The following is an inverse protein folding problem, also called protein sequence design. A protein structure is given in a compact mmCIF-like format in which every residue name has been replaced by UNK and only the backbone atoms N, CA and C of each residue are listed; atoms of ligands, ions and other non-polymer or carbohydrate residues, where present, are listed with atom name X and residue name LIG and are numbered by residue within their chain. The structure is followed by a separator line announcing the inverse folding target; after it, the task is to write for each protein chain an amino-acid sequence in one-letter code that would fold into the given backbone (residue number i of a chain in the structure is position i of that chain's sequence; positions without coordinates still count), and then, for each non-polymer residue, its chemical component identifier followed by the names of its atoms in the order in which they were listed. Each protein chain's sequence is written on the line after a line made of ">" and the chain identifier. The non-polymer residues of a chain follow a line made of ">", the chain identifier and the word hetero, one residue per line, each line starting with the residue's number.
data_IF_536650975096
#
_entry.id   IF_536650975096
#
_cell.length_a   1.000
_cell.length_b   1.000
_cell.length_c   1.000
_cell.angle_alpha   90.00
_cell.angle_beta   90.00
_cell.angle_gamma   90.00
#
_symmetry.space_group_name_H-M   'P 1'
#
loop_
_entity.id
_entity.type
_entity.pdbx_description
1 polymer ?
#
# COMPACT_ATOMS: atom_id res chain seq x y z
N UNK A 1 26.71 30.25 -18.09
CA UNK A 1 26.60 30.13 -16.76
C UNK A 1 25.74 29.87 -15.67
N UNK A 2 25.86 28.81 -15.35
CA UNK A 2 25.46 27.78 -14.41
C UNK A 2 24.87 28.04 -13.20
N UNK A 3 23.82 28.04 -12.72
CA UNK A 3 23.57 28.73 -11.19
C UNK A 3 22.96 27.27 -10.61
N UNK A 4 23.70 26.35 -9.89
CA UNK A 4 23.59 25.38 -9.17
C UNK A 4 22.82 25.73 -7.29
N UNK A 5 21.93 25.59 -7.77
CA UNK A 5 20.55 26.05 -6.26
C UNK A 5 21.25 24.77 -5.05
N UNK A 6 22.14 24.67 -4.17
CA UNK A 6 22.30 24.37 -2.86
C UNK A 6 22.20 22.98 -2.66
N UNK A 7 23.02 21.84 -2.85
CA UNK A 7 23.61 20.73 -2.18
C UNK A 7 22.93 21.32 -0.85
N UNK A 8 21.67 21.04 -0.13
CA UNK A 8 21.77 20.94 1.37
C UNK A 8 22.66 19.55 1.65
N UNK A 9 24.07 20.38 2.70
CA UNK A 9 24.52 19.37 3.41
C UNK A 9 23.33 18.62 4.49
N UNK A 10 23.70 17.08 4.67
CA UNK A 10 22.61 16.48 5.02
C UNK A 10 23.01 16.96 6.81
N UNK A 11 21.35 17.85 6.93
CA UNK A 11 21.29 18.12 8.71
C UNK A 11 21.27 16.87 9.09
N UNK A 12 22.38 17.06 10.64
CA UNK A 12 22.17 15.39 11.20
C UNK A 12 21.05 15.22 11.59
N UNK A 13 20.45 14.08 11.37
CA UNK A 13 19.12 13.13 11.52
C UNK A 13 18.99 13.08 12.96
N UNK A 14 17.85 13.96 13.40
CA UNK A 14 17.45 14.32 15.07
C UNK A 14 17.06 12.58 15.17
N UNK A 15 17.22 12.22 16.50
CA UNK A 15 16.30 10.73 16.90
C UNK A 15 15.29 10.58 16.74
N UNK A 16 14.40 11.44 16.79
CA UNK A 16 13.10 11.31 16.58
C UNK A 16 12.64 11.66 15.33
N UNK A 17 13.34 12.21 14.04
CA UNK A 17 13.32 12.21 12.77
C UNK A 17 14.04 10.79 11.98
N UNK A 18 14.27 10.33 12.83
CA UNK A 18 15.01 8.60 13.09
C UNK A 18 14.02 7.78 13.17
N UNK A 19 13.90 8.09 14.45
CA UNK A 19 12.40 7.25 14.65
C UNK A 19 10.95 7.30 13.60
N UNK A 20 10.91 8.04 13.47
CA UNK A 20 9.51 8.73 12.26
C UNK A 20 10.15 7.79 11.04
N UNK A 21 11.60 8.10 10.55
CA UNK A 21 11.47 7.62 9.39
C UNK A 21 11.47 5.96 9.53
N UNK A 22 11.92 5.35 10.44
CA UNK A 22 11.16 3.75 10.65
C UNK A 22 10.01 3.38 10.72
N UNK A 23 9.36 4.65 11.48
CA UNK A 23 7.83 4.24 11.22
C UNK A 23 6.66 4.71 9.53
N UNK A 24 7.88 5.15 8.86
CA UNK A 24 7.10 5.66 7.87
C UNK A 24 5.93 7.18 7.94
N UNK A 25 6.91 7.98 8.65
CA UNK A 25 6.57 8.87 8.87
C UNK A 25 7.40 10.59 8.45
N UNK A 26 6.76 10.97 7.68
CA UNK A 26 7.46 12.05 7.02
C UNK A 26 7.64 13.17 7.88
N UNK A 27 8.96 13.95 7.98
CA UNK A 27 9.44 15.03 8.57
C UNK A 27 9.15 16.19 8.08
N UNK A 28 8.68 15.94 6.23
CA UNK A 28 8.48 17.25 5.69
C UNK A 28 7.69 16.74 4.76
N UNK A 29 7.13 17.82 4.09
CA UNK A 29 5.97 17.64 2.95
C UNK A 29 6.35 18.71 1.86
N UNK A 30 5.97 18.32 0.57
CA UNK A 30 5.47 19.22 -0.13
C UNK A 30 4.16 19.98 -1.18
N UNK A 31 3.51 21.04 0.20
CA UNK A 31 2.47 21.41 -0.60
C UNK A 31 2.21 21.48 -2.41
N UNK A 32 3.52 22.55 -2.72
CA UNK A 32 3.71 22.42 -3.80
C UNK A 32 4.82 22.33 -5.06
N UNK A 33 5.02 22.01 -5.55
CA UNK A 33 6.30 21.89 -6.46
C UNK A 33 7.29 22.67 -5.80
N UNK A 34 7.48 23.77 -5.66
CA UNK A 34 8.28 24.50 -5.41
C UNK A 34 8.44 25.39 -3.89
N UNK A 35 7.63 24.72 -3.07
CA UNK A 35 7.68 24.75 -1.34
C UNK A 35 7.73 23.51 -0.75
N UNK A 36 8.94 23.34 0.10
CA UNK A 36 8.78 22.22 0.84
C UNK A 36 8.65 22.72 2.58
N UNK A 37 7.85 22.41 3.33
CA UNK A 37 7.77 22.22 5.00
C UNK A 37 7.92 21.12 5.79
N UNK A 38 8.76 21.81 6.54
CA UNK A 38 8.92 20.57 7.92
C UNK A 38 7.77 20.72 8.50
N UNK A 39 7.76 19.65 8.93
CA UNK A 39 6.77 19.22 9.87
C UNK A 39 7.62 19.65 11.45
N UNK A 40 6.14 20.11 12.51
CA UNK A 40 6.82 20.45 14.00
C UNK A 40 7.03 18.98 14.41
N UNK A 41 8.01 18.97 15.47
CA UNK A 41 8.10 18.20 16.28
C UNK A 41 6.59 17.78 17.45
N UNK A 42 6.06 18.15 17.68
CA UNK A 42 4.91 18.23 17.74
C UNK A 42 3.65 17.28 17.07
N UNK A 43 4.01 17.50 15.72
CA UNK A 43 3.16 17.26 14.61
C UNK A 43 3.70 15.01 14.76
N UNK A 44 5.06 15.48 14.16
CA UNK A 44 5.39 14.17 14.06
C UNK A 44 5.14 12.86 15.64
N UNK A 45 5.58 13.93 16.76
CA UNK A 45 4.92 12.97 18.04
C UNK A 45 3.71 12.83 18.19
N UNK A 46 2.79 13.49 17.85
CA UNK A 46 1.12 13.46 17.44
C UNK A 46 0.61 11.94 16.40
N UNK A 47 1.75 12.07 15.29
CA UNK A 47 1.79 10.74 14.21
C UNK A 47 2.47 9.89 14.82
N UNK A 48 3.41 9.67 15.63
CA UNK A 48 3.88 8.68 15.96
C UNK A 48 2.94 8.03 17.37
N UNK A 49 2.68 8.84 18.06
CA UNK A 49 1.56 8.06 19.04
C UNK A 49 0.37 7.67 18.10
N UNK A 50 -0.14 8.08 17.49
CA UNK A 50 -1.35 7.67 16.68
C UNK A 50 -0.69 6.23 15.78
N UNK A 51 0.22 5.61 15.71
CA UNK A 51 1.00 4.47 15.59
C UNK A 51 1.23 3.60 16.64
N UNK A 52 0.61 4.19 18.04
CA UNK A 52 0.53 3.63 19.17
C UNK A 52 2.75 3.47 19.78
N UNK A 53 3.39 4.71 18.97
CA UNK A 53 4.69 5.34 19.66
C UNK A 53 4.99 6.24 20.13
N UNK A 54 5.31 5.84 21.51
CA UNK A 54 5.77 6.84 22.63
C UNK A 54 6.83 7.72 22.54
N UNK A 55 6.26 8.57 21.99
CA UNK A 55 7.39 9.66 21.18
C UNK A 55 7.74 11.21 22.30
N UNK A 56 6.90 10.98 23.30
CA UNK A 56 6.51 12.18 24.23
C UNK A 56 7.51 12.67 25.10
N UNK A 57 8.70 12.07 25.17
CA UNK A 57 9.77 12.83 26.11
C UNK A 57 11.08 12.31 24.81
N UNK A 58 12.12 13.18 24.93
CA UNK A 58 13.67 12.36 24.29
C UNK A 58 13.70 11.43 24.87
N UNK A 59 13.71 10.38 26.53
CA UNK A 59 14.10 9.71 27.06
C UNK A 59 13.48 8.70 25.90
N UNK A 60 11.85 8.73 26.09
CA UNK A 60 10.70 7.81 25.36
C UNK A 60 11.26 7.52 23.57
N UNK A 61 11.69 8.56 23.18
CA UNK A 61 12.05 8.81 21.38
C UNK A 61 13.65 7.59 21.62
N UNK A 62 14.15 7.82 22.81
CA UNK A 62 15.25 7.41 22.69
C UNK A 62 15.21 5.61 22.57
N UNK A 63 14.41 5.26 23.96
CA UNK A 63 14.17 4.00 24.19
C UNK A 63 13.13 3.29 22.86
N UNK A 64 12.23 3.94 22.03
CA UNK A 64 11.72 3.57 21.32
C UNK A 64 12.19 3.26 20.05
N UNK A 65 13.28 4.39 19.83
CA UNK A 65 14.37 3.87 18.66
C UNK A 65 14.98 2.66 18.77
N UNK A 66 15.86 2.74 20.23
CA UNK A 66 16.40 1.37 20.36
C UNK A 66 15.40 0.06 20.30
N UNK A 67 14.45 0.27 20.86
CA UNK A 67 13.62 -1.13 20.44
C UNK A 67 13.03 -1.63 19.13
N UNK A 68 12.79 -0.21 18.11
CA UNK A 68 12.58 -0.77 17.09
C UNK A 68 13.89 -1.16 16.32
N UNK A 69 14.90 -0.65 16.00
CA UNK A 69 16.16 -1.61 15.79
C UNK A 69 15.78 -2.49 15.98
N UNK A 70 16.54 -3.05 17.58
CA UNK A 70 16.59 -4.35 18.01
C UNK A 70 15.23 -5.10 16.82
N UNK A 71 14.46 -4.71 17.14
CA UNK A 71 12.90 -5.39 16.06
C UNK A 71 13.23 -5.54 14.87
N UNK A 72 13.86 -4.94 14.36
CA UNK A 72 14.18 -4.50 12.54
C UNK A 72 15.87 -5.58 12.69
N UNK A 73 16.53 -5.35 13.30
CA UNK A 73 17.70 -6.50 13.17
C UNK A 73 17.67 -7.43 13.61
N UNK A 74 16.67 -8.22 14.21
CA UNK A 74 16.60 -9.55 14.82
C UNK A 74 15.30 -10.12 14.12
N UNK A 75 14.60 -9.84 12.84
CA UNK A 75 14.06 -10.45 11.52
C UNK A 75 14.55 -10.61 10.78
N UNK A 76 14.02 -11.70 10.12
CA UNK A 76 14.82 -12.25 8.94
C UNK A 76 14.31 -11.44 7.45
N UNK A 77 12.37 -11.53 7.83
CA UNK A 77 11.26 -11.10 6.68
C UNK A 77 10.40 -10.19 7.39
N UNK A 78 10.22 -8.84 6.54
CA UNK A 78 9.04 -7.81 6.88
C UNK A 78 7.58 -9.09 7.13
N UNK A 79 6.52 -8.38 7.15
CA UNK A 79 5.32 -8.85 7.49
C UNK A 79 4.75 -9.85 6.14
N UNK A 80 5.48 -8.54 5.04
CA UNK A 80 4.77 -8.86 3.50
C UNK A 80 5.96 -8.59 2.98
N UNK A 81 6.10 -9.47 2.35
CA UNK A 81 7.15 -9.57 0.51
C UNK A 81 6.43 -9.19 -0.69
N UNK A 82 6.34 -7.97 -1.82
CA UNK A 82 5.63 -7.96 -2.43
C UNK A 82 6.86 -8.23 -3.67
N UNK A 83 6.53 -8.75 -5.05
CA UNK A 83 7.05 -9.61 -5.75
C UNK A 83 6.52 -8.76 -6.92
N UNK A 84 7.24 -7.88 -7.83
CA UNK A 84 6.46 -7.70 -9.55
C UNK A 84 7.11 -8.92 -10.01
N UNK A 85 5.83 -9.31 -11.20
CA UNK A 85 5.99 -10.35 -12.02
C UNK A 85 7.25 -9.96 -12.81
N UNK A 86 7.25 -9.07 -13.35
CA UNK A 86 8.25 -8.23 -14.51
C UNK A 86 9.87 -8.07 -13.25
N UNK A 87 9.87 -7.29 -12.07
CA UNK A 87 10.25 -6.59 -11.16
C UNK A 87 11.83 -7.70 -10.85
N UNK A 88 12.84 -6.73 -10.44
CA UNK A 88 13.49 -7.25 -9.62
C UNK A 88 13.06 -8.04 -8.02
N UNK A 89 13.87 -8.94 -7.62
CA UNK A 89 13.77 -9.94 -6.61
C UNK A 89 13.77 -8.32 -5.11
N UNK A 90 12.68 -8.64 -4.55
CA UNK A 90 12.39 -7.57 -3.36
C UNK A 90 13.60 -7.73 -2.86
N UNK A 91 14.09 -6.76 -2.30
CA UNK A 91 15.28 -6.36 -1.28
C UNK A 91 15.61 -7.39 0.01
N UNK A 92 14.32 -7.54 0.35
CA UNK A 92 14.05 -8.34 1.81
C UNK A 92 14.67 -9.66 1.66
N UNK A 93 14.20 -9.96 0.38
CA UNK A 93 14.64 -11.53 -0.45
C UNK A 93 16.24 -11.63 -0.52
N UNK A 94 16.52 -10.37 -0.87
CA UNK A 94 18.10 -10.26 -1.11
C UNK A 94 19.28 -9.77 -0.16
N UNK A 95 18.25 -9.78 0.94
CA UNK A 95 19.07 -9.58 2.33
C UNK A 95 18.81 -10.67 3.32
N UNK A 96 17.96 -11.54 2.50
CA UNK A 96 18.31 -12.95 3.59
C UNK A 96 19.84 -13.61 3.48
N UNK A 97 20.20 -14.15 5.41
CA UNK A 97 21.66 -14.99 5.18
C UNK A 97 21.47 -15.89 4.13
N UNK A 98 22.98 -16.15 3.73
CA UNK A 98 23.32 -17.37 2.12
C UNK A 98 22.85 -18.56 2.91
N UNK A 99 22.08 -19.03 2.21
CA UNK A 99 22.09 -20.64 2.40
C UNK A 99 20.59 -20.90 3.20
N UNK A 100 19.87 -19.56 3.24
CA UNK A 100 18.35 -19.66 3.41
C UNK A 100 17.48 -20.00 2.45
N UNK A 101 16.67 -21.36 3.17
CA UNK A 101 15.80 -21.79 2.60
C UNK A 101 14.74 -21.14 2.52
N UNK A 102 13.99 -21.29 1.63
CA UNK A 102 12.19 -20.92 1.25
C UNK A 102 11.38 -22.12 1.28
N UNK A 103 10.42 -22.09 1.54
CA UNK A 103 9.20 -22.60 1.08
C UNK A 103 8.32 -21.55 0.70
N UNK A 104 7.34 -21.76 -0.01
CA UNK A 104 6.34 -20.94 -0.71
C UNK A 104 4.90 -21.82 -0.88
N UNK A 105 3.73 -21.79 0.09
CA UNK A 105 2.72 -22.11 -0.47
C UNK A 105 2.05 -21.20 -1.63
N UNK A 106 1.75 -21.53 -2.32
CA UNK A 106 0.76 -20.74 -3.35
C UNK A 106 -0.75 -21.34 -2.84
N UNK A 107 -1.42 -19.68 -3.41
CA UNK A 107 -2.88 -19.31 -3.27
C UNK A 107 -3.73 -20.94 -3.83
N UNK A 108 -2.89 -21.47 -4.54
CA UNK A 108 -3.51 -22.62 -5.08
C UNK A 108 -3.22 -23.73 -4.01
N UNK A 109 -2.61 -23.65 -3.78
CA UNK A 109 -2.29 -24.56 -2.05
C UNK A 109 -0.58 -26.03 -2.95
N UNK A 110 0.31 -25.23 -3.78
CA UNK A 110 0.79 -25.96 -4.19
C UNK A 110 2.56 -25.12 -3.95
N UNK A 111 3.08 -26.43 -3.10
CA UNK A 111 4.98 -25.96 -2.85
C UNK A 111 5.50 -25.91 -3.10
N UNK A 112 6.62 -24.72 -3.33
CA UNK A 112 7.67 -23.82 -4.45
C UNK A 112 8.95 -23.63 -3.01
N UNK A 113 9.72 -23.76 -3.81
CA UNK A 113 11.02 -23.54 -3.14
C UNK A 113 11.65 -22.16 -3.28
N UNK A 114 11.30 -21.36 -4.35
CA UNK A 114 11.43 -20.49 -5.31
C UNK A 114 10.52 -19.52 -5.67
N UNK A 115 11.07 -18.23 -5.99
CA UNK A 115 9.94 -17.01 -6.05
C UNK A 115 10.04 -17.09 -7.65
N UNK A 116 10.70 -17.54 -8.37
CA UNK A 116 10.19 -17.49 -9.84
C UNK A 116 9.53 -18.36 -10.51
N UNK A 117 8.70 -17.07 -11.18
CA UNK A 117 7.41 -17.61 -11.85
C UNK A 117 6.05 -18.39 -11.33
N UNK A 118 6.00 -17.16 -10.20
CA UNK A 118 4.32 -17.72 -9.21
C UNK A 118 3.80 -16.84 -10.26
N UNK A 119 2.37 -17.74 -9.96
CA UNK A 119 1.16 -16.65 -10.64
C UNK A 119 1.29 -15.45 -9.51
N UNK A 120 0.04 -14.71 -10.35
CA UNK A 120 0.11 -13.38 -9.85
C UNK A 120 -1.19 -13.81 -8.37
N UNK A 121 -0.95 -13.51 -7.23
CA UNK A 121 -1.66 -14.03 -6.01
C UNK A 121 -1.27 -13.65 -4.68
N UNK A 122 -1.75 -14.15 -3.46
CA UNK A 122 -0.93 -14.11 -2.39
C UNK A 122 -0.47 -15.48 -1.85
N UNK A 123 0.59 -15.52 -1.64
CA UNK A 123 1.02 -16.60 -1.18
C UNK A 123 1.87 -16.28 0.49
N UNK A 124 1.80 -17.93 1.15
CA UNK A 124 2.53 -17.96 2.02
C UNK A 124 3.85 -18.01 2.41
N UNK A 125 5.01 -17.23 2.85
CA UNK A 125 6.22 -17.41 2.53
C UNK A 125 6.70 -17.98 3.70
N UNK A 126 7.82 -19.46 3.64
CA UNK A 126 8.40 -19.27 5.04
C UNK A 126 9.95 -19.47 5.00
N UNK A 127 10.76 -18.86 5.84
CA UNK A 127 11.55 -18.76 5.37
C UNK A 127 13.14 -19.33 7.05
N UNK A 128 13.88 -20.08 6.47
CA UNK A 128 14.86 -21.01 7.31
C UNK A 128 16.10 -20.31 7.22
N UNK A 129 16.66 -19.42 7.93
CA UNK A 129 17.92 -19.37 8.28
C UNK A 129 18.92 -20.62 8.51
N UNK A 130 20.40 -20.52 8.00
CA UNK A 130 21.15 -21.66 8.61
C UNK A 130 21.71 -21.61 10.00
N UNK A 131 21.55 -20.30 10.83
CA UNK A 131 21.32 -20.59 12.20
C UNK A 131 20.19 -21.14 12.82
N UNK A 132 19.02 -21.49 12.27
CA UNK A 132 17.93 -22.06 12.88
C UNK A 132 16.88 -20.89 12.97
N UNK A 133 16.81 -19.34 12.67
CA UNK A 133 16.20 -18.76 13.09
C UNK A 133 15.14 -18.93 11.73
N UNK A 134 13.78 -18.76 11.78
CA UNK A 134 12.77 -18.76 10.99
C UNK A 134 11.81 -17.62 11.03
N UNK A 135 11.13 -17.54 9.92
CA UNK A 135 10.37 -16.06 10.10
C UNK A 135 9.09 -16.75 8.63
N UNK A 136 7.68 -15.93 8.83
CA UNK A 136 6.89 -16.20 8.08
C UNK A 136 6.45 -14.76 7.42
N UNK A 137 6.04 -15.16 6.57
CA UNK A 137 5.47 -13.64 5.80
C UNK A 137 4.64 -14.08 4.59
N UNK A 138 3.33 -13.03 4.13
CA UNK A 138 2.61 -13.09 3.26
C UNK A 138 3.53 -12.85 1.99
N UNK A 139 3.47 -13.63 0.61
CA UNK A 139 4.09 -13.31 -0.37
C UNK A 139 3.18 -12.92 -1.53
N UNK A 140 3.41 -11.37 -1.65
CA UNK A 140 2.43 -11.23 -2.80
C UNK A 140 2.68 -10.92 -4.44
N UNK A 141 2.10 -11.75 -5.09
CA UNK A 141 2.87 -11.70 -6.51
C UNK A 141 1.85 -10.80 -7.35
N UNK A 142 2.11 -9.43 -7.69
CA UNK A 142 1.92 -8.27 -8.55
C UNK A 142 2.39 -8.56 -9.61
N UNK A 143 0.93 -8.20 -10.66
CA UNK A 143 0.93 -8.35 -12.04
C UNK A 143 1.70 -6.90 -12.30
N UNK A 144 3.23 -6.63 -13.40
CA UNK A 144 3.76 -5.24 -13.75
C UNK A 144 2.48 -4.43 -14.17
N UNK A 145 1.93 -4.73 -14.54
CA UNK A 145 0.46 -3.72 -15.36
C UNK A 145 -1.26 -4.24 -15.29
N UNK A 146 -1.55 -3.39 -14.66
CA UNK A 146 -3.29 -3.83 -15.24
C UNK A 146 -3.56 -4.24 -16.75
N UNK A 147 -4.90 -4.97 -16.28
CA UNK A 147 -5.34 -4.80 -17.78
C UNK A 147 -5.94 -3.79 -18.56
N UNK A 148 -5.62 -3.58 -19.72
CA UNK A 148 -5.98 -2.04 -20.80
C UNK A 148 -7.53 -2.86 -21.48
N UNK A 149 -7.99 -2.13 -21.17
CA UNK A 149 -9.04 -2.09 -22.06
C UNK A 149 -9.15 -2.31 -23.78
N UNK A 150 -9.79 -3.20 -24.64
CA UNK A 150 -9.08 -3.47 -25.65
C UNK A 150 -8.88 -2.05 -26.91
N UNK A 151 -9.63 -1.00 -26.24
CA UNK A 151 -9.27 0.07 -27.26
C UNK A 151 -10.42 1.06 -26.58
N UNK A 152 -10.03 2.28 -27.21
CA UNK A 152 -10.65 3.95 -26.27
C UNK A 152 -12.12 3.29 -26.07
N UNK A 153 -12.74 4.19 -25.44
CA UNK A 153 -14.45 3.87 -25.27
C UNK A 153 -14.88 5.01 -23.80
N UNK A 154 -15.65 4.94 -23.71
CA UNK A 154 -16.34 6.31 -23.45
C UNK A 154 -17.54 5.70 -22.28
N UNK A 155 -17.88 6.16 -21.06
CA UNK A 155 -18.63 6.13 -20.37
C UNK A 155 -19.76 7.15 -19.79
N UNK A 156 -21.02 6.88 -18.86
CA UNK A 156 -21.63 7.79 -18.33
C UNK A 156 -20.94 7.50 -17.05
N UNK A 157 -21.27 8.63 -16.57
CA UNK A 157 -21.06 9.09 -14.55
C UNK A 157 -22.42 9.26 -14.25
N UNK A 158 -23.05 8.73 -13.13
CA UNK A 158 -23.84 8.54 -12.52
C UNK A 158 -23.81 9.15 -11.11
N UNK A 159 -24.32 9.98 -10.48
CA UNK A 159 -24.96 10.02 -8.69
C UNK A 159 -26.14 8.77 -8.80
N UNK A 160 -25.85 7.74 -8.21
CA UNK A 160 -27.18 6.76 -8.52
C UNK A 160 -28.07 7.07 -7.72
N UNK A 161 -28.10 7.46 -6.55
CA UNK A 161 -28.95 8.04 -5.36
C UNK A 161 -30.18 9.19 -6.37
N UNK A 162 -29.76 9.83 -7.68
CA UNK A 162 -29.86 10.53 -8.63
C UNK A 162 -30.90 10.09 -9.55
N UNK A 163 -30.44 8.84 -9.70
CA UNK A 163 -31.28 8.05 -10.95
C UNK A 163 -32.30 7.40 -11.24
N UNK A 164 -33.34 8.46 -11.48
CA UNK A 164 -35.06 8.10 -10.92
C UNK A 164 -35.68 7.12 -12.05
N UNK A 165 -36.15 6.17 -12.12
CA UNK A 165 -37.06 5.35 -12.90
C UNK A 165 -38.85 5.75 -12.20
N UNK A 166 -40.06 5.00 -13.34
CA UNK A 166 -41.16 4.97 -12.57
C UNK A 166 -41.15 4.11 -11.25
N UNK A 167 -40.49 2.93 -10.92
CA UNK A 167 -39.96 2.07 -9.79
C UNK A 167 -39.52 2.34 -8.91
N UNK A 168 -38.76 3.43 -8.95
CA UNK A 168 -38.04 3.95 -8.07
C UNK A 168 -38.55 4.52 -6.90
N UNK A 169 -38.42 4.34 -5.52
CA UNK A 169 -38.76 4.22 -3.96
C UNK A 169 -38.45 5.58 -3.58
N UNK A 170 -38.02 6.90 -4.44
CA UNK A 170 -37.36 8.22 -4.05
C UNK A 170 -36.58 8.21 -4.43
N UNK A 171 -35.47 7.24 -4.48
CA UNK A 171 -33.96 7.20 -4.82
C UNK A 171 -33.67 6.51 -6.21
N UNK A 172 -32.29 6.42 -6.54
CA UNK A 172 -32.37 5.06 -7.97
C UNK A 172 -31.63 4.23 -6.92
N UNK A 173 -31.94 2.71 -7.67
CA UNK A 173 -31.53 1.43 -6.93
C UNK A 173 -30.44 1.01 -7.62
N UNK A 174 -30.55 -0.67 -7.66
CA UNK A 174 -29.44 -1.74 -8.85
C UNK A 174 -30.18 -1.97 -9.59
N UNK A 175 -31.44 -2.11 -9.71
CA UNK A 175 -32.84 -2.26 -11.00
C UNK A 175 -32.21 -0.71 -12.16
N UNK A 176 -32.53 0.23 -11.70
CA UNK A 176 -32.47 1.10 -12.26
C UNK A 176 -31.02 1.50 -12.72
N UNK A 177 -30.24 1.35 -11.98
CA UNK A 177 -28.49 1.13 -12.65
C UNK A 177 -28.49 0.21 -14.29
N UNK A 178 -29.13 -1.28 -13.83
CA UNK A 178 -29.25 -2.36 -14.53
C UNK A 178 -30.03 -1.40 -15.88
N UNK A 179 -30.54 -1.26 -16.08
CA UNK A 179 -31.60 -0.48 -16.95
C UNK A 179 -31.08 0.82 -17.55
N UNK A 180 -30.57 1.60 -16.81
CA UNK A 180 -29.60 2.30 -18.02
C UNK A 180 -28.47 2.01 -17.63
N UNK A 181 -27.67 1.25 -17.51
CA UNK A 181 -26.27 0.30 -18.40
C UNK A 181 -26.74 -0.29 -19.66
N UNK A 182 -27.88 -1.10 -19.45
CA UNK A 182 -27.96 -2.04 -20.48
C UNK A 182 -28.38 -1.04 -22.04
N UNK A 183 -29.45 -0.09 -21.76
CA UNK A 183 -29.80 0.64 -22.47
C UNK A 183 -28.44 2.22 -23.20
N UNK A 184 -27.57 2.41 -21.98
CA UNK A 184 -26.35 2.85 -22.63
C UNK A 184 -25.52 2.31 -23.23
N UNK A 185 -25.24 0.97 -22.96
CA UNK A 185 -24.18 -0.07 -23.94
C UNK A 185 -25.06 -0.92 -25.28
N UNK A 186 -26.48 -0.66 -25.92
CA UNK A 186 -27.17 -0.73 -26.32
C UNK A 186 -27.35 0.43 -27.73
N UNK A 187 -27.75 1.45 -27.01
CA UNK A 187 -28.00 2.76 -27.74
C UNK A 187 -26.75 3.42 -28.25
N UNK A 188 -26.12 3.63 -27.50
CA UNK A 188 -25.13 4.67 -27.74
C UNK A 188 -23.82 3.81 -27.12
N UNK A 189 -23.40 2.67 -27.31
CA UNK A 189 -22.27 1.92 -27.15
C UNK A 189 -21.01 2.69 -25.96
N UNK A 190 -21.77 2.75 -25.12
CA UNK A 190 -21.75 3.05 -23.93
C UNK A 190 -20.33 2.30 -23.40
N UNK A 191 -19.04 2.10 -22.80
CA UNK A 191 -17.75 0.78 -22.34
C UNK A 191 -18.20 0.61 -21.12
N UNK A 192 -18.45 1.68 -20.28
CA UNK A 192 -18.49 1.58 -18.80
C UNK A 192 -19.66 2.78 -18.29
N UNK A 193 -20.59 2.48 -16.74
CA UNK A 193 -20.68 3.26 -16.19
C UNK A 193 -20.16 3.39 -14.94
N UNK A 194 -19.78 4.44 -14.53
CA UNK A 194 -19.30 5.12 -13.06
C UNK A 194 -20.47 5.48 -12.30
N UNK A 195 -20.17 4.84 -11.16
CA UNK A 195 -21.26 4.83 -9.87
C UNK A 195 -20.12 5.59 -9.06
N UNK A 196 -21.15 6.57 -8.18
CA UNK A 196 -20.59 6.74 -6.39
C UNK A 196 -20.09 5.16 -5.63
N UNK A 197 -19.48 6.15 -4.63
CA UNK A 197 -19.20 4.70 -3.82
C UNK A 197 -20.55 4.00 -3.21
N UNK A 198 -20.60 2.78 -3.37
CA UNK A 198 -22.11 1.82 -2.39
C UNK A 198 -21.78 1.54 -1.16
N UNK A 199 -20.90 2.09 -0.56
CA UNK A 199 -20.25 1.40 0.70
C UNK A 199 -21.64 1.27 1.77
N UNK A 200 -21.48 0.32 2.59
CA UNK A 200 -22.68 -0.06 3.86
C UNK A 200 -22.59 1.32 4.76
N UNK A 201 -23.43 2.13 5.04
CA UNK A 201 -23.45 3.15 5.63
C UNK A 201 -24.26 2.78 6.97
N UNK A 202 -24.34 3.39 8.33
CA UNK A 202 -24.49 3.00 9.44
C UNK A 202 -26.56 2.02 8.84
N UNK A 203 -26.47 0.92 9.42
CA UNK A 203 -27.85 -0.49 9.62
C UNK A 203 -28.63 0.84 10.42
N UNK A 204 -29.51 0.65 10.21
CA UNK A 204 -31.01 1.10 11.22
C UNK A 204 -31.08 0.04 12.13
N UNK A 205 -31.68 0.60 13.65
CA UNK A 205 -31.74 -0.45 14.77
C UNK A 205 -33.37 -0.64 14.75
#
# INVERSE_FOLDING_TARGET
>A
MQEDPGGSSPVPETPLARLAALHGVATSYSPSPDRSVAASDGAVVAALAALDVDASTPEAVTAALAARERLLGERLLPPTVVCWADGEHPAALAALPDGTRLRIETEQGELRTGVEQLPPGVHALRATAPDGRTAEAHLVVAPARLPAPPGRTYGLLVQLYSLLSQRSWGMGDLGDLAELTAWAGRALGAGFVQVNPLHAAVPGT
#
